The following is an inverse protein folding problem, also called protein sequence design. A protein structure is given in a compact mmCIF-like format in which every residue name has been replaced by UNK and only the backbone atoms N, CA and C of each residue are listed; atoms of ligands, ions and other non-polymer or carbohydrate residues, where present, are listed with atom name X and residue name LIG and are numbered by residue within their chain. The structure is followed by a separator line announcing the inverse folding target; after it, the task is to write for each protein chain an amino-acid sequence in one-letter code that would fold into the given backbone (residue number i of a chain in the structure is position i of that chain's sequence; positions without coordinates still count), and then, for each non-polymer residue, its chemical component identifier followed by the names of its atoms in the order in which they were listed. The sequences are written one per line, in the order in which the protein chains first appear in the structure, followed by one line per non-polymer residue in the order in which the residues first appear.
data_IF_133344646856
#
_entry.id   IF_133344646856
#
_cell.length_a   1.000
_cell.length_b   1.000
_cell.length_c   1.000
_cell.angle_alpha   90.00
_cell.angle_beta   90.00
_cell.angle_gamma   90.00
#
_symmetry.space_group_name_H-M   'P 1'
#
loop_
_entity.id
_entity.type
_entity.pdbx_description
1 polymer ?
#
# COMPACT_ATOMS: atom_id res chain seq x y z
N UNK A 1 58.14 15.18 -21.67
CA UNK A 1 56.97 16.20 -20.43
C UNK A 1 55.95 15.94 -20.49
N UNK A 2 55.44 14.54 -20.87
CA UNK A 2 54.12 14.38 -21.26
C UNK A 2 53.43 13.44 -20.52
N UNK A 3 53.74 13.10 -19.25
CA UNK A 3 53.14 11.83 -18.51
C UNK A 3 51.99 12.74 -17.51
N UNK A 4 52.49 13.42 -17.05
CA UNK A 4 52.03 13.87 -15.75
C UNK A 4 50.30 14.53 -15.79
N UNK A 5 50.11 15.13 -17.13
CA UNK A 5 48.99 16.26 -17.21
C UNK A 5 47.81 14.85 -17.60
N UNK A 6 48.07 13.50 -17.88
CA UNK A 6 47.00 12.63 -18.55
C UNK A 6 46.20 12.27 -17.54
N UNK A 7 46.80 12.04 -16.03
CA UNK A 7 46.20 11.28 -14.66
C UNK A 7 45.23 12.60 -14.06
N UNK A 8 45.71 13.71 -14.19
CA UNK A 8 44.21 15.33 -13.42
C UNK A 8 43.30 14.55 -14.37
N UNK A 9 42.89 14.09 -15.49
CA UNK A 9 41.48 14.56 -16.21
C UNK A 9 40.85 12.99 -15.67
N UNK A 10 41.22 11.74 -15.95
CA UNK A 10 40.85 10.81 -15.14
C UNK A 10 40.08 10.94 -14.14
N UNK A 11 40.83 11.59 -12.83
CA UNK A 11 40.41 11.46 -10.92
C UNK A 11 39.28 12.34 -11.37
N UNK A 12 38.68 13.52 -12.05
CA UNK A 12 37.58 14.62 -11.86
C UNK A 12 36.29 13.80 -12.13
N UNK A 13 36.77 12.56 -13.39
CA UNK A 13 35.33 11.84 -13.88
C UNK A 13 34.39 11.21 -13.22
N UNK A 14 35.26 10.99 -12.02
CA UNK A 14 34.57 9.67 -10.76
C UNK A 14 33.56 10.37 -10.34
N UNK A 15 33.58 12.03 -9.78
CA UNK A 15 32.69 12.45 -9.20
C UNK A 15 31.50 12.75 -9.22
N UNK A 16 30.77 12.86 -10.51
CA UNK A 16 30.00 13.29 -11.82
C UNK A 16 28.74 12.69 -11.59
N UNK A 17 28.81 11.48 -11.14
CA UNK A 17 27.31 10.63 -11.14
C UNK A 17 27.36 9.98 -9.42
N UNK A 18 27.14 10.87 -9.00
CA UNK A 18 25.66 10.58 -7.79
C UNK A 18 24.94 9.18 -8.31
N UNK A 19 25.41 7.87 -7.53
CA UNK A 19 24.14 7.13 -7.88
C UNK A 19 22.81 7.46 -7.67
N UNK A 20 21.82 6.88 -8.86
CA UNK A 20 20.34 6.49 -8.82
C UNK A 20 19.88 6.00 -7.26
N UNK A 21 19.54 6.08 -6.45
CA UNK A 21 19.47 5.57 -5.15
C UNK A 21 17.71 5.38 -5.41
N UNK A 22 17.85 3.67 -5.48
CA UNK A 22 16.36 3.11 -5.38
C UNK A 22 15.91 3.20 -4.32
N UNK A 23 14.67 3.90 -3.57
CA UNK A 23 13.88 4.71 -2.68
C UNK A 23 12.87 3.46 -2.29
N UNK A 24 12.72 3.29 -1.50
CA UNK A 24 11.52 2.53 -0.10
C UNK A 24 10.88 3.78 0.04
N UNK A 25 9.48 3.88 -0.09
CA UNK A 25 9.07 5.35 0.58
C UNK A 25 8.01 4.49 1.26
N UNK A 26 7.58 5.15 2.58
CA UNK A 26 6.51 4.47 3.25
C UNK A 26 5.73 5.67 3.14
N UNK A 27 4.09 5.63 2.87
CA UNK A 27 3.20 6.48 3.09
C UNK A 27 2.33 5.83 3.98
N UNK A 28 1.60 6.22 4.45
CA UNK A 28 -0.02 6.84 5.29
C UNK A 28 -1.05 6.84 4.45
N UNK A 29 -2.14 5.98 4.13
CA UNK A 29 -3.20 6.23 3.39
C UNK A 29 -4.23 5.97 4.14
N UNK A 30 -5.80 7.12 3.89
CA UNK A 30 -6.42 7.38 4.88
C UNK A 30 -7.59 7.20 3.61
N UNK A 31 -8.27 6.22 3.89
CA UNK A 31 -9.74 6.04 3.18
C UNK A 31 -10.88 5.83 3.72
N UNK A 32 -12.00 6.90 3.08
CA UNK A 32 -13.22 6.69 3.40
C UNK A 32 -14.30 6.40 3.02
N UNK A 33 -15.52 5.30 3.21
CA UNK A 33 -16.59 4.90 2.55
C UNK A 33 -17.93 5.66 3.72
N UNK A 34 -18.77 5.93 2.26
CA UNK A 34 -19.75 6.90 2.92
C UNK A 34 -20.83 5.45 3.35
N UNK A 35 -21.47 5.61 4.40
CA UNK A 35 -22.34 4.32 5.47
C UNK A 35 -23.55 5.00 5.49
N UNK A 36 -24.68 5.37 4.44
CA UNK A 36 -26.02 6.02 4.63
C UNK A 36 -26.62 5.75 6.16
N UNK A 37 -26.79 4.32 6.15
CA UNK A 37 -27.42 3.86 7.69
C UNK A 37 -26.92 4.07 8.74
N UNK A 38 -25.80 4.28 9.10
CA UNK A 38 -24.58 4.99 9.85
C UNK A 38 -24.44 6.35 10.19
N UNK A 39 -25.06 6.93 9.89
CA UNK A 39 -24.85 8.72 9.49
C UNK A 39 -24.90 9.13 11.03
N UNK A 40 -24.32 10.15 11.31
CA UNK A 40 -22.87 10.43 11.26
C UNK A 40 -21.61 9.53 10.62
N UNK A 41 -21.81 8.27 11.46
CA UNK A 41 -20.38 7.47 11.34
C UNK A 41 -20.20 6.79 9.91
N UNK A 42 -18.80 6.96 9.63
CA UNK A 42 -18.61 6.56 8.02
C UNK A 42 -17.74 5.59 8.44
N UNK A 43 -17.45 4.26 7.64
CA UNK A 43 -15.81 3.48 7.67
C UNK A 43 -14.71 4.08 6.78
N UNK A 44 -13.70 4.27 7.59
CA UNK A 44 -12.54 4.92 7.57
C UNK A 44 -11.51 3.06 7.31
N UNK A 45 -10.59 3.22 6.73
CA UNK A 45 -9.75 3.04 6.69
C UNK A 45 -8.16 4.00 6.50
N UNK A 46 -7.17 3.69 8.30
CA UNK A 46 -6.63 4.55 7.91
C UNK A 46 -5.00 3.32 8.35
N UNK A 47 -3.96 3.64 7.40
CA UNK A 47 -2.64 2.50 7.36
C UNK A 47 -1.97 3.21 6.54
N UNK A 48 -0.53 2.28 6.38
CA UNK A 48 0.29 2.27 5.73
C UNK A 48 1.15 1.26 4.94
N UNK A 49 1.59 1.69 3.96
CA UNK A 49 2.18 0.96 3.36
C UNK A 49 3.68 1.03 2.91
N UNK A 50 4.70 0.47 2.42
CA UNK A 50 5.99 0.85 1.49
C UNK A 50 5.83 0.35 0.15
N UNK A 51 6.11 1.50 -0.89
CA UNK A 51 6.18 1.74 -1.82
C UNK A 51 7.63 1.51 -2.24
N UNK A 52 8.41 0.83 -3.38
CA UNK A 52 9.42 0.59 -3.89
C UNK A 52 9.08 1.35 -5.14
N UNK A 53 10.17 2.45 -5.68
CA UNK A 53 9.66 3.38 -6.82
C UNK A 53 10.41 2.73 -7.82
N UNK A 54 11.48 1.85 -7.89
CA UNK A 54 12.25 1.27 -9.06
C UNK A 54 11.04 -0.27 -9.19
N UNK A 55 10.86 -0.81 -8.58
CA UNK A 55 10.13 -1.93 -8.93
C UNK A 55 8.52 -2.00 -8.85
N UNK A 56 8.27 -0.41 -8.74
CA UNK A 56 6.91 -0.27 -9.05
C UNK A 56 6.05 -0.90 -8.16
N UNK A 57 6.22 -1.93 -6.80
CA UNK A 57 5.49 -2.59 -5.84
C UNK A 57 4.91 -2.01 -4.50
N UNK A 58 4.41 -2.53 -3.99
CA UNK A 58 3.82 -2.08 -2.44
C UNK A 58 4.02 -3.11 -1.92
N UNK A 59 4.42 -3.06 -0.58
CA UNK A 59 4.51 -4.23 0.39
C UNK A 59 4.25 -3.23 2.12
N UNK A 60 3.34 -4.65 2.65
CA UNK A 60 3.45 -4.11 3.68
C UNK A 60 2.36 -3.22 4.51
N UNK A 61 1.26 -2.93 3.36
CA UNK A 61 -0.03 -2.54 3.67
C UNK A 61 -0.55 -3.32 5.20
N UNK A 62 -0.74 -2.35 5.76
CA UNK A 62 -0.93 -2.43 7.31
C UNK A 62 -2.58 -1.46 7.64
N UNK A 63 -3.63 -1.84 8.74
CA UNK A 63 -4.17 -0.10 9.30
C UNK A 63 -5.33 -1.04 10.07
N UNK A 64 -6.06 0.25 10.73
CA UNK A 64 -6.82 -0.05 10.95
C UNK A 64 -8.44 -0.03 10.25
N UNK A 65 -9.69 -0.29 10.14
CA UNK A 65 -10.81 -0.43 9.58
C UNK A 65 -11.71 -0.03 10.98
N UNK A 66 -12.14 0.89 10.38
CA UNK A 66 -13.65 1.37 11.73
C UNK A 66 -14.95 0.51 11.49
N UNK A 67 -15.40 0.28 12.54
CA UNK A 67 -16.75 -0.28 12.57
C UNK A 67 -18.07 0.51 12.75
N UNK A 68 -18.26 1.18 11.31
CA UNK A 68 -19.15 2.45 11.35
C UNK A 68 -20.79 2.01 12.46
N UNK A 69 -20.78 0.81 12.66
CA UNK A 69 -22.20 0.48 13.44
C UNK A 69 -21.87 0.44 14.86
N UNK A 70 -20.84 0.67 15.56
CA UNK A 70 -20.32 0.10 16.73
C UNK A 70 -20.48 1.88 17.53
N UNK A 71 -20.42 3.27 16.59
CA UNK A 71 -20.21 4.44 17.43
C UNK A 71 -21.04 5.25 16.81
N UNK A 72 -21.12 6.43 17.23
CA UNK A 72 -22.14 7.47 16.82
C UNK A 72 -21.27 9.05 16.23
N UNK A 73 -19.84 8.70 16.39
CA UNK A 73 -18.92 9.73 16.16
C UNK A 73 -17.87 9.62 15.09
N UNK A 74 -18.21 10.21 14.27
CA UNK A 74 -16.93 9.77 13.17
C UNK A 74 -15.84 10.09 13.38
N UNK A 75 -15.09 9.60 12.94
CA UNK A 75 -13.46 9.57 12.44
C UNK A 75 -12.78 11.24 11.86
N UNK A 76 -12.09 11.96 12.73
CA UNK A 76 -11.25 13.02 12.94
C UNK A 76 -10.05 12.78 12.12
N UNK A 77 -9.34 13.12 10.91
CA UNK A 77 -7.69 12.86 10.65
C UNK A 77 -7.17 14.19 11.98
N UNK A 78 -7.85 14.96 11.83
CA UNK A 78 -7.05 15.73 12.97
C UNK A 78 -6.66 15.05 14.38
N UNK A 79 -7.45 14.35 14.66
CA UNK A 79 -7.26 13.52 16.19
C UNK A 79 -6.93 11.90 16.35
N UNK A 80 -7.06 11.69 15.05
CA UNK A 80 -6.17 10.08 15.14
C UNK A 80 -7.52 9.18 15.39
N UNK A 81 -7.24 8.23 15.47
CA UNK A 81 -7.98 6.74 15.76
C UNK A 81 -8.19 7.25 17.03
N UNK A 82 -9.30 7.11 17.62
CA UNK A 82 -9.85 7.26 19.52
C UNK A 82 -9.22 8.04 20.16
N UNK A 83 -9.24 9.48 18.96
CA UNK A 83 -9.14 10.77 19.24
C UNK A 83 -10.14 11.40 20.08
N UNK A 84 -11.67 11.66 18.83
CA UNK A 84 -12.66 12.00 19.26
C UNK A 84 -13.83 10.95 18.57
N UNK A 85 -13.80 9.90 17.97
CA UNK A 85 -14.61 9.10 17.77
C UNK A 85 -14.64 7.68 18.33
N UNK A 86 -15.63 7.00 18.24
CA UNK A 86 -16.24 6.58 19.39
C UNK A 86 -16.19 4.98 18.79
N UNK A 87 -15.75 4.86 17.54
CA UNK A 87 -16.24 3.23 16.53
C UNK A 87 -15.40 2.36 17.15
N UNK A 88 -15.38 1.25 17.29
CA UNK A 88 -14.82 0.26 17.38
C UNK A 88 -13.69 -0.43 16.25
N UNK A 89 -12.21 -0.66 15.94
CA UNK A 89 -11.47 -0.54 15.07
C UNK A 89 -11.07 -1.15 15.03
N UNK A 90 -10.90 -2.53 13.84
CA UNK A 90 -10.49 -4.04 13.47
C UNK A 90 -8.86 -3.58 13.05
N UNK A 91 -8.21 -4.27 13.05
CA UNK A 91 -6.43 -4.31 12.71
C UNK A 91 -6.26 -5.21 11.73
N UNK A 92 -5.84 -4.30 10.65
CA UNK A 92 -5.43 -5.01 9.56
C UNK A 92 -3.97 -5.73 9.08
N UNK A 93 -3.71 -6.80 9.00
CA UNK A 93 -2.20 -6.57 9.19
C UNK A 93 -1.44 -7.92 8.07
N UNK A 94 -2.72 -8.06 7.41
CA UNK A 94 -2.41 -9.11 6.08
C UNK A 94 -2.25 -8.99 4.74
N UNK A 95 -0.94 -8.11 4.33
CA UNK A 95 -1.34 -7.72 2.88
C UNK A 95 -1.38 -9.03 1.74
N UNK A 96 -2.45 -9.34 1.33
CA UNK A 96 -3.10 -10.94 0.43
C UNK A 96 -2.86 -10.12 -1.01
N UNK A 97 -3.48 -9.32 -1.42
CA UNK A 97 -3.23 -9.03 -2.66
C UNK A 97 -2.67 -7.65 -3.10
N UNK A 98 -2.16 -7.61 -4.34
CA UNK A 98 -1.36 -6.49 -5.29
C UNK A 98 -1.81 -6.67 -6.04
N UNK A 99 -2.96 -6.49 -7.28
CA UNK A 99 -2.79 -6.20 -8.39
C UNK A 99 -2.78 -5.54 -9.55
N UNK A 100 -1.61 -5.09 -10.45
CA UNK A 100 -2.04 -4.28 -11.34
C UNK A 100 -3.16 -4.01 -12.35
N UNK A 101 -4.03 -2.93 -12.56
CA UNK A 101 -4.84 -2.50 -13.55
C UNK A 101 -4.59 -1.44 -14.54
N UNK A 102 -4.05 -1.90 -15.62
CA UNK A 102 -3.48 -0.95 -16.55
C UNK A 102 -4.11 -0.09 -17.45
N UNK A 103 -5.48 -0.58 -17.00
CA UNK A 103 -6.63 0.92 -17.14
C UNK A 103 -6.83 1.63 -16.48
N UNK A 104 -6.52 1.73 -14.91
CA UNK A 104 -5.94 2.66 -13.98
C UNK A 104 -4.89 3.11 -13.70
N UNK A 105 -3.70 3.08 -14.44
CA UNK A 105 -2.43 3.11 -14.02
C UNK A 105 -1.84 2.82 -13.06
N UNK A 106 -2.49 1.76 -12.43
CA UNK A 106 -1.95 1.85 -10.67
C UNK A 106 -1.76 0.13 -10.16
N UNK A 107 -1.94 0.30 -8.97
CA UNK A 107 -2.04 -1.07 -8.14
C UNK A 107 -3.12 -0.84 -7.77
N UNK A 108 -4.22 -2.42 -7.09
CA UNK A 108 -5.28 -2.07 -6.35
C UNK A 108 -4.41 -2.91 -5.17
N UNK A 109 -4.23 -2.19 -3.80
CA UNK A 109 -3.71 -3.67 -2.77
C UNK A 109 -4.30 -3.55 -1.95
N UNK A 110 -4.81 -4.69 -1.04
CA UNK A 110 -5.36 -5.23 0.11
C UNK A 110 -5.20 -6.25 1.32
N UNK A 111 -5.50 -5.26 2.12
CA UNK A 111 -5.07 -6.12 3.71
C UNK A 111 -5.98 -7.02 4.41
N UNK A 112 -5.73 -7.49 5.27
CA UNK A 112 -6.90 -8.38 5.91
C UNK A 112 -6.81 -8.81 7.53
N UNK A 113 -7.35 -8.97 8.00
CA UNK A 113 -7.70 -9.44 9.37
C UNK A 113 -6.79 -10.37 9.54
N UNK A 114 -7.55 -11.90 8.88
CA UNK A 114 -6.70 -13.07 9.20
C UNK A 114 -6.26 -13.19 7.26
N UNK A 115 -4.76 -14.49 7.83
CA UNK A 115 -4.47 -14.74 6.86
C UNK A 115 -4.86 -15.40 6.09
N UNK A 116 -5.84 -15.16 5.55
CA UNK A 116 -6.91 -15.62 4.25
C UNK A 116 -7.36 -14.24 3.45
N UNK A 117 -7.59 -14.42 2.17
CA UNK A 117 -8.63 -13.90 1.55
C UNK A 117 -10.30 -14.05 1.67
N UNK A 118 -10.89 -15.05 2.22
CA UNK A 118 -11.97 -15.66 1.98
C UNK A 118 -12.41 -14.63 3.26
N UNK A 119 -13.16 -14.03 2.87
CA UNK A 119 -14.34 -12.86 3.90
C UNK A 119 -16.05 -12.97 4.06
N UNK A 120 -16.18 -13.90 2.91
CA UNK A 120 -17.41 -13.97 2.91
C UNK A 120 -17.65 -15.62 2.65
N UNK A 121 -18.63 -16.36 3.49
CA UNK A 121 -19.27 -17.86 3.52
C UNK A 121 -20.34 -18.16 3.03
N UNK A 122 -20.19 -19.04 1.49
CA UNK A 122 -21.38 -18.92 1.62
C UNK A 122 -22.45 -20.32 1.83
N UNK A 123 -23.75 -20.47 1.03
CA UNK A 123 -25.10 -20.69 2.01
C UNK A 123 -24.92 -21.79 2.42
N UNK A 124 -23.30 -23.08 2.18
CA UNK A 124 -23.12 -24.10 2.26
C UNK A 124 -22.14 -24.06 3.59
N UNK A 125 -21.57 -22.87 4.13
CA UNK A 125 -20.25 -22.86 5.02
C UNK A 125 -18.65 -22.69 4.45
N UNK A 126 -18.94 -22.97 3.40
CA UNK A 126 -18.04 -22.83 2.29
C UNK A 126 -17.37 -21.74 2.29
N UNK A 127 -16.26 -21.58 2.69
CA UNK A 127 -15.04 -20.19 1.87
C UNK A 127 -14.33 -20.15 0.77
N UNK A 128 -14.78 -20.09 -0.18
CA UNK A 128 -14.23 -19.87 -1.76
C UNK A 128 -13.20 -18.73 -1.83
N UNK A 129 -11.86 -19.20 -2.46
CA UNK A 129 -10.84 -17.88 -2.32
C UNK A 129 -11.13 -17.10 -4.04
N UNK A 130 -12.16 -17.69 -4.38
CA UNK A 130 -12.45 -16.76 -5.93
C UNK A 130 -12.53 -15.36 -5.35
N UNK A 131 -11.33 -14.50 -4.54
CA UNK A 131 -12.20 -13.49 -3.88
C UNK A 131 -11.77 -12.19 -4.86
N UNK A 132 -12.81 -11.29 -4.81
CA UNK A 132 -12.62 -9.94 -5.27
C UNK A 132 -13.79 -9.11 -4.82
N UNK A 133 -13.72 -7.86 -4.75
CA UNK A 133 -14.34 -6.91 -4.08
C UNK A 133 -15.61 -7.01 -4.63
N UNK A 134 -17.04 -6.98 -3.95
CA UNK A 134 -18.62 -7.05 -4.10
C UNK A 134 -18.90 -8.45 -4.67
N UNK A 135 -17.77 -9.66 -4.43
CA UNK A 135 -18.32 -10.92 -4.72
C UNK A 135 -18.39 -11.94 -3.58
N UNK A 136 -19.57 -12.30 -3.58
CA UNK A 136 -19.95 -12.92 -2.09
C UNK A 136 -21.02 -12.37 -1.34
N UNK A 137 -21.15 -11.00 -1.23
CA UNK A 137 -21.88 -10.33 -0.92
C UNK A 137 -23.52 -10.37 -0.59
N UNK A 138 -24.03 -11.62 -1.23
CA UNK A 138 -25.29 -12.29 -0.62
C UNK A 138 -25.31 -13.40 0.35
N UNK A 139 -23.82 -13.26 1.22
CA UNK A 139 -23.76 -14.60 1.85
C UNK A 139 -23.54 -14.27 3.37
N UNK A 140 -25.08 -15.42 4.01
CA UNK A 140 -25.43 -14.67 4.79
C UNK A 140 -24.78 -14.92 6.50
N UNK A 141 -23.22 -15.42 6.09
CA UNK A 141 -22.42 -15.24 7.30
C UNK A 141 -21.28 -14.53 7.04
N UNK A 142 -20.69 -14.36 8.28
CA UNK A 142 -19.04 -13.61 8.13
C UNK A 142 -18.22 -15.00 8.62
N UNK A 143 -17.22 -14.84 7.72
CA UNK A 143 -15.83 -15.60 7.96
C UNK A 143 -15.17 -14.99 9.26
N UNK A 144 -15.72 -14.02 9.97
CA UNK A 144 -14.80 -13.48 11.10
C UNK A 144 -13.37 -12.85 10.42
N UNK A 145 -13.33 -12.32 9.13
CA UNK A 145 -12.64 -11.72 8.59
C UNK A 145 -13.29 -10.73 8.39
N UNK A 146 -11.90 -9.25 7.91
CA UNK A 146 -12.33 -8.15 7.48
C UNK A 146 -10.67 -7.65 6.33
N UNK A 147 -11.69 -6.78 4.89
CA UNK A 147 -10.70 -6.23 4.34
C UNK A 147 -10.75 -4.91 3.76
N UNK A 148 -9.52 -4.11 3.40
CA UNK A 148 -9.68 -3.19 3.32
C UNK A 148 -8.81 -2.77 1.74
N UNK A 149 -9.44 -2.17 0.88
CA UNK A 149 -8.45 -2.36 -0.50
C UNK A 149 -8.19 -1.04 -0.85
N UNK A 150 -6.75 -0.73 -0.74
CA UNK A 150 -6.50 1.08 -1.29
C UNK A 150 -6.52 0.68 -3.05
N UNK A 151 -6.06 2.03 -3.49
CA UNK A 151 -5.35 2.11 -4.92
C UNK A 151 -4.15 2.73 -4.97
N UNK A 152 -2.70 2.68 -5.71
CA UNK A 152 -1.67 3.38 -5.83
C UNK A 152 -1.44 3.39 -6.73
N UNK A 153 -1.31 5.00 -7.22
CA UNK A 153 -1.03 5.59 -8.44
C UNK A 153 0.83 4.60 -8.22
N UNK A 154 1.37 3.89 -9.52
CA UNK A 154 3.12 4.12 -9.26
C UNK A 154 3.49 4.22 -10.11
N UNK A 155 2.81 5.59 -10.73
CA UNK A 155 3.87 7.30 -11.58
C UNK A 155 4.23 8.36 -9.93
N UNK A 156 2.76 8.41 -9.88
CA UNK A 156 3.04 8.84 -8.63
C UNK A 156 1.93 8.57 -7.07
N UNK A 157 2.77 8.20 -6.15
CA UNK A 157 1.88 7.62 -4.95
C UNK A 157 0.90 8.91 -4.49
N UNK A 158 1.06 9.81 -4.57
CA UNK A 158 0.08 11.51 -3.86
C UNK A 158 -0.62 12.15 -5.38
N UNK A 159 -0.90 11.30 -6.04
CA UNK A 159 -1.56 12.06 -7.29
C UNK A 159 -2.69 11.83 -6.86
N UNK A 160 -3.60 12.47 -6.81
CA UNK A 160 -5.18 12.87 -6.54
C UNK A 160 -5.79 11.92 -7.29
N UNK A 161 -6.66 10.97 -6.51
CA UNK A 161 -7.07 9.41 -7.16
C UNK A 161 -8.30 10.38 -8.11
N UNK A 162 -8.72 9.80 -9.75
CA UNK A 162 -9.89 9.91 -10.45
C UNK A 162 -10.96 8.91 -9.75
N UNK A 163 -11.99 9.57 -10.22
CA UNK A 163 -13.35 8.98 -9.98
C UNK A 163 -13.26 7.25 -9.75
N UNK A 164 -12.48 6.81 -11.72
CA UNK A 164 -12.35 5.41 -11.42
C UNK A 164 -11.90 4.45 -10.74
N UNK A 165 -10.81 5.22 -10.22
CA UNK A 165 -10.06 4.46 -9.03
C UNK A 165 -10.88 4.84 -7.59
N UNK A 166 -11.28 5.33 -7.32
CA UNK A 166 -12.01 5.76 -6.33
C UNK A 166 -12.99 4.55 -6.28
N UNK A 167 -13.51 4.43 -7.37
CA UNK A 167 -14.79 3.36 -7.76
C UNK A 167 -14.06 1.82 -7.41
N UNK A 168 -13.00 1.82 -7.20
CA UNK A 168 -12.41 0.43 -7.01
C UNK A 168 -11.55 0.10 -5.97
N UNK A 169 -12.11 1.08 -4.50
CA UNK A 169 -11.74 0.94 -3.73
C UNK A 169 -12.55 0.38 -3.02
N UNK A 170 -12.49 -0.32 -1.81
CA UNK A 170 -13.42 -1.63 -1.29
C UNK A 170 -12.90 -1.46 0.27
N UNK A 171 -14.15 -2.10 0.83
CA UNK A 171 -13.99 -2.88 2.15
C UNK A 171 -14.98 -4.14 2.36
N UNK A 172 -14.77 -5.25 3.46
CA UNK A 172 -15.93 -6.03 4.29
C UNK A 172 -15.49 -6.15 5.48
N UNK A 173 -16.28 -6.12 6.18
CA UNK A 173 -16.22 -6.11 7.54
C UNK A 173 -16.97 -7.38 8.02
N UNK A 174 -16.75 -8.62 8.44
CA UNK A 174 -17.76 -9.24 8.93
C UNK A 174 -17.18 -9.84 10.43
N UNK A 175 -16.48 -9.04 11.57
CA UNK A 175 -16.33 -9.45 12.50
C UNK A 175 -17.78 -9.36 13.77
N UNK A 176 -17.22 -9.27 14.30
CA UNK A 176 -18.28 -8.76 15.99
C UNK A 176 -18.98 -7.60 15.23
N UNK A 177 -18.49 -6.47 14.98
CA UNK A 177 -18.71 -5.00 15.08
C UNK A 177 -18.95 -4.69 13.50
N UNK A 178 -18.72 -5.23 12.70
CA UNK A 178 -19.15 -5.76 11.08
C UNK A 178 -19.89 -6.23 11.07
N UNK A 179 -21.03 -7.15 11.76
CA UNK A 179 -21.74 -8.03 11.32
C UNK A 179 -23.01 -7.52 11.34
N UNK A 180 -24.24 -6.67 10.44
CA UNK A 180 -25.63 -6.58 10.66
C UNK A 180 -26.61 -7.72 10.19
N UNK A 181 -26.70 -8.80 11.45
CA UNK A 181 -27.14 -9.70 11.41
C UNK A 181 -26.32 -10.81 10.83
N UNK A 182 -26.88 -11.23 9.83
CA UNK A 182 -26.20 -12.20 8.93
C UNK A 182 -25.42 -11.99 7.93
N UNK A 183 -25.21 -10.36 7.82
CA UNK A 183 -24.49 -9.80 6.90
C UNK A 183 -23.38 -9.38 7.37
N UNK A 184 -22.41 -9.16 6.21
CA UNK A 184 -21.55 -8.57 6.61
C UNK A 184 -21.31 -6.91 6.45
N UNK A 185 -20.51 -5.75 6.71
CA UNK A 185 -21.36 -4.28 6.37
C UNK A 185 -19.83 -4.06 5.06
N UNK A 186 -19.82 -3.89 3.95
CA UNK A 186 -19.56 -3.28 2.84
C UNK A 186 -19.63 -2.40 2.09
N UNK A 187 -18.41 -2.04 1.67
CA UNK A 187 -18.42 -0.37 0.32
C UNK A 187 -17.90 -0.82 -0.65
N UNK A 188 -18.56 -0.94 -1.55
CA UNK A 188 -18.01 -1.11 -3.36
C UNK A 188 -19.17 -0.52 -3.73
N UNK A 189 -18.89 0.15 -4.95
CA UNK A 189 -19.16 0.90 -6.11
C UNK A 189 -19.76 0.22 -7.24
N UNK A 190 -21.08 0.43 -7.91
CA UNK A 190 -21.59 0.12 -8.87
C UNK A 190 -20.65 0.14 -9.86
N UNK A 191 -20.41 1.49 -10.59
CA UNK A 191 -19.29 1.27 -11.63
C UNK A 191 -17.86 0.51 -11.03
N UNK A 192 -17.24 0.06 -10.17
CA UNK A 192 -16.62 -0.64 -9.72
C UNK A 192 -16.24 -2.11 -10.03
N UNK A 193 -17.81 -2.55 -9.32
CA UNK A 193 -18.18 -4.06 -8.89
C UNK A 193 -19.70 -4.29 -8.99
N UNK A 194 -20.19 -3.41 -9.84
CA UNK A 194 -21.56 -4.08 -10.38
C UNK A 194 -23.01 -3.93 -9.26
N UNK A 195 -22.14 -3.21 -8.27
CA UNK A 195 -23.52 -3.48 -7.25
C UNK A 195 -22.70 -2.27 -5.92
N UNK A 196 -23.35 -1.71 -5.20
CA UNK A 196 -23.61 -0.85 -3.78
C UNK A 196 -23.67 -1.66 -2.62
N UNK A 197 -22.14 -1.25 -1.60
CA UNK A 197 -22.47 -1.99 -0.26
C UNK A 197 -23.58 -2.33 0.45
N UNK A 198 -23.49 -2.90 1.26
CA UNK A 198 -24.32 -2.73 2.20
C UNK A 198 -24.81 -1.59 3.03
N UNK A 199 -26.19 -1.31 3.61
CA UNK A 199 -26.41 -0.05 3.86
C UNK A 199 -26.27 1.04 3.40
N UNK A 200 -25.79 0.78 1.65
CA UNK A 200 -25.69 1.63 1.10
C UNK A 200 -24.32 1.69 1.04
N UNK A 201 -23.33 1.49 1.60
CA UNK A 201 -21.91 2.00 1.72
C UNK A 201 -21.21 1.80 0.52
N UNK A 202 -20.10 2.83 0.23
CA UNK A 202 -19.30 3.38 -1.44
C UNK A 202 -18.40 3.95 -1.03
N UNK A 203 -16.97 3.63 -1.76
CA UNK A 203 -15.83 4.85 -1.01
C UNK A 203 -16.17 6.10 -2.07
N UNK A 204 -15.48 7.42 -1.61
CA UNK A 204 -15.92 8.74 -1.58
C UNK A 204 -14.72 9.12 -2.06
N UNK A 205 -13.45 8.60 -0.95
CA UNK A 205 -12.26 9.25 -1.30
C UNK A 205 -10.72 8.28 -0.46
N UNK A 206 -9.19 8.71 -0.98
CA UNK A 206 -8.63 8.18 -0.29
C UNK A 206 -7.31 9.41 -0.65
N UNK A 207 -6.65 9.65 0.68
CA UNK A 207 -5.73 10.80 0.46
C UNK A 207 -4.15 9.35 1.03
N UNK A 208 -3.10 9.65 0.65
CA UNK A 208 -1.99 9.50 1.09
C UNK A 208 -0.91 10.87 1.15
N UNK A 209 0.02 10.11 2.42
CA UNK A 209 1.04 11.42 2.60
C UNK A 209 2.28 10.30 2.80
N UNK A 210 2.94 11.26 2.10
CA UNK A 210 4.48 10.58 2.45
C UNK A 210 5.48 10.92 4.03
N UNK A 211 5.47 9.72 4.42
CA UNK A 211 5.98 9.93 5.93
C UNK A 211 7.45 9.42 5.95
N UNK A 212 7.99 9.00 5.24
CA UNK A 212 9.63 9.02 5.21
C UNK A 212 10.20 8.05 3.63
N UNK A 213 11.46 8.49 3.58
CA UNK A 213 11.74 7.66 2.20
C UNK A 213 13.35 6.85 2.58
N UNK A 214 13.87 6.12 2.66
CA UNK A 214 14.67 5.34 3.16
C UNK A 214 15.84 4.71 1.51
N UNK A 215 16.63 5.77 1.40
CA UNK A 215 17.78 5.26 0.66
C UNK A 215 18.08 4.03 0.11
N UNK A 216 18.16 3.04 -1.11
CA UNK A 216 18.58 2.27 -0.82
C UNK A 216 19.90 1.74 -1.77
N UNK A 217 21.22 1.02 -1.31
CA UNK A 217 21.77 1.37 -2.35
C UNK A 217 21.76 0.27 -3.73
N UNK A 218 21.72 0.96 -4.90
CA UNK A 218 21.06 -0.13 -5.60
C UNK A 218 22.63 -1.37 -6.04
N UNK A 219 22.67 -2.43 -6.64
CA UNK A 219 23.39 -3.25 -6.93
C UNK A 219 24.46 -2.75 -8.02
N UNK A 220 24.50 -1.69 -8.66
CA UNK A 220 25.05 -1.36 -9.23
C UNK A 220 26.18 -0.44 -8.39
N UNK A 221 26.12 0.32 -7.53
CA UNK A 221 26.93 1.01 -6.16
C UNK A 221 27.48 -0.35 -5.39
N UNK A 222 27.29 -1.14 -5.41
CA UNK A 222 27.79 -2.27 -4.92
C UNK A 222 29.05 -2.73 -5.78
N UNK A 223 28.44 -2.88 -7.16
CA UNK A 223 29.31 -3.07 -8.14
C UNK A 223 30.96 -2.04 -8.95
N UNK A 224 29.95 -0.96 -8.56
CA UNK A 224 31.00 -0.22 -8.65
C UNK A 224 31.99 0.42 -7.04
N UNK A 225 31.86 0.19 -5.85
CA UNK A 225 32.69 0.01 -4.79
C UNK A 225 33.70 -1.24 -5.62
N UNK A 226 32.95 -2.20 -5.71
CA UNK A 226 34.00 -3.45 -5.93
C UNK A 226 35.25 -3.19 -6.90
N UNK A 227 34.45 -2.59 -8.00
CA UNK A 227 35.26 -2.20 -9.03
C UNK A 227 36.35 -1.52 -8.71
N UNK A 228 36.20 -0.03 -7.89
CA UNK A 228 37.04 0.68 -7.11
C UNK A 228 38.07 0.21 -6.86
N UNK A 229 37.75 -0.70 -5.30
CA UNK A 229 38.51 -1.49 -4.56
C UNK A 229 39.65 -2.38 -5.20
N UNK A 230 38.94 -3.18 -6.49
CA UNK A 230 40.13 -4.08 -7.83
C UNK A 230 40.99 -3.00 -8.52
N UNK A 231 40.40 -1.97 -8.86
CA UNK A 231 41.47 -1.04 -9.46
C UNK A 231 42.12 -0.27 -8.66
N UNK A 232 41.92 -0.12 -7.20
CA UNK A 232 43.17 0.39 -6.09
C UNK A 232 44.18 -0.78 -5.77
N UNK A 233 43.30 -2.01 -6.11
CA UNK A 233 44.09 -2.87 -5.21
C UNK A 233 45.34 -3.68 -6.66
N UNK A 234 44.95 -3.22 -7.83
CA UNK A 234 45.85 -3.60 -8.87
C UNK A 234 47.07 -2.44 -8.92
N UNK A 235 46.68 -1.22 -8.87
CA UNK A 235 47.51 0.18 -9.10
C UNK A 235 48.15 0.22 -7.95
N UNK A 236 47.92 -0.59 -6.69
CA UNK A 236 48.67 -0.78 -5.40
C UNK A 236 50.21 -1.88 -5.62
N UNK A 237 49.50 -3.18 -6.31
CA UNK A 237 50.21 -4.28 -6.95
C UNK A 237 51.19 -3.44 -8.27
N UNK A 238 51.07 -2.60 -8.75
CA UNK A 238 51.74 -2.07 -9.92
C UNK A 238 53.16 -1.35 -9.12
N UNK A 239 52.34 -0.59 -7.93
CA UNK A 239 53.74 0.80 -7.41
C UNK A 239 54.50 -0.88 -6.79
N UNK A 240 54.51 -1.77 -6.54
CA UNK A 240 54.81 -2.30 -5.55
C UNK A 240 55.88 -2.92 -6.51
N UNK A 241 55.70 -3.65 -7.29
CA UNK A 241 56.99 -4.51 -8.57
C UNK A 241 57.78 -2.90 -8.83
N UNK A 242 57.43 -2.44 -9.04
CA UNK A 242 57.94 -1.35 -9.31
C UNK A 242 59.58 -0.56 -8.51
N UNK A 243 59.16 -1.12 -7.33
CA UNK A 243 60.16 -0.76 -5.93
C UNK A 243 61.25 -1.66 -5.93
N UNK A 244 61.39 -3.12 -6.55
CA UNK A 244 62.24 -4.15 -6.64
C UNK A 244 62.92 -4.18 -7.95
#
# INVERSE_FOLDING_TARGET
MSFKKSIILGVLAMFATLPAMAAIQTYSVTTKFIEPDTEPANTWFVGTFSFNTVSKTVSGLQGWLSESMTGTVDYNPATGINGTDDMTWVQLTNQLDATYDASLGGLLVTTFLNSTTSTFVDAAGSTSDGWTPGVGHTRNNGSNNAYARIFVNTVDPLATLTSSQINKLAYADCTAGGMMGPTCMTGTSIAGYGRVGTMGGFPVSQTMTLLSTTPVPEADTYAMLALGLGVLGWVGRQKRQSMV
#
